data_IF_891371163817
#
_entry.id   IF_891371163817
#
_cell.length_a   1.000
_cell.length_b   1.000
_cell.length_c   1.000
_cell.angle_alpha   90.00
_cell.angle_beta   90.00
_cell.angle_gamma   90.00
#
_symmetry.space_group_name_H-M   'P 1'
#
loop_
_entity.id
_entity.type
_entity.pdbx_description
1 polymer ?
#
# COMPACT_ATOMS: atom_id res chain seq x y z
N UNK A 1 17.11 37.22 -17.66
CA UNK A 1 16.12 36.84 -15.78
C UNK A 1 15.73 35.79 -16.08
N UNK A 2 17.07 35.01 -15.17
CA UNK A 2 16.65 33.43 -14.95
C UNK A 2 16.07 33.44 -13.66
N UNK A 3 14.82 32.85 -14.15
CA UNK A 3 13.80 32.50 -12.77
C UNK A 3 13.72 31.54 -12.08
N UNK A 4 14.70 31.04 -11.21
CA UNK A 4 15.19 30.64 -9.40
C UNK A 4 14.29 30.06 -9.31
N UNK A 5 13.71 28.90 -10.22
CA UNK A 5 12.53 28.10 -9.66
C UNK A 5 12.62 27.50 -8.27
N UNK A 6 11.94 28.30 -7.51
CA UNK A 6 11.68 27.75 -6.19
C UNK A 6 11.66 26.29 -5.93
N UNK A 7 12.98 25.58 -5.62
CA UNK A 7 12.61 23.94 -6.02
C UNK A 7 11.52 24.04 -4.92
N UNK A 8 11.73 24.40 -3.77
CA UNK A 8 10.69 24.02 -2.64
C UNK A 8 9.39 23.96 -2.44
N UNK A 9 8.87 25.08 -3.48
CA UNK A 9 7.36 25.84 -3.89
C UNK A 9 7.30 24.49 -4.65
N UNK A 10 7.98 23.97 -5.92
CA UNK A 10 7.64 22.65 -6.96
C UNK A 10 7.03 21.91 -5.86
N UNK A 11 8.21 21.78 -5.07
CA UNK A 11 7.76 19.85 -4.34
C UNK A 11 6.65 20.27 -3.53
N UNK A 12 6.52 21.21 -3.01
CA UNK A 12 4.77 21.38 -2.52
C UNK A 12 4.01 21.09 -3.03
N UNK A 13 3.57 22.19 -4.31
CA UNK A 13 2.48 21.52 -5.35
C UNK A 13 2.46 20.32 -5.88
N UNK A 14 3.14 19.83 -6.24
CA UNK A 14 3.61 18.44 -6.63
C UNK A 14 2.79 17.48 -5.34
N UNK A 15 2.80 17.69 -4.25
CA UNK A 15 2.41 17.14 -3.14
C UNK A 15 1.17 17.41 -2.92
N UNK A 16 0.45 18.64 -3.14
CA UNK A 16 -0.50 18.98 -3.45
C UNK A 16 -1.64 18.00 -4.27
N UNK A 17 -0.87 18.28 -5.54
CA UNK A 17 -1.71 17.10 -6.67
C UNK A 17 -1.51 16.10 -6.67
N UNK A 18 -0.30 15.41 -6.24
CA UNK A 18 -0.50 13.94 -5.73
C UNK A 18 -1.81 13.53 -4.67
N UNK A 19 -1.76 14.10 -3.46
CA UNK A 19 -3.32 13.93 -2.73
C UNK A 19 -4.74 14.38 -3.07
N UNK A 20 -4.63 15.68 -4.22
CA UNK A 20 -5.46 15.63 -5.08
C UNK A 20 -5.99 13.88 -5.62
N UNK A 21 -5.14 13.73 -6.99
CA UNK A 21 -5.32 12.45 -7.82
C UNK A 21 -5.94 11.36 -6.77
N UNK A 22 -5.36 10.93 -5.49
CA UNK A 22 -5.89 10.06 -4.76
C UNK A 22 -7.32 10.39 -4.34
N UNK A 23 -7.27 11.64 -3.80
CA UNK A 23 -8.65 11.57 -3.47
C UNK A 23 -9.97 11.56 -4.17
N UNK A 24 -9.63 12.00 -5.82
CA UNK A 24 -10.69 12.06 -7.28
C UNK A 24 -10.25 10.24 -7.47
N UNK A 25 -9.22 9.79 -7.11
CA UNK A 25 -9.29 7.90 -7.19
C UNK A 25 -10.66 7.52 -6.38
N UNK A 26 -10.62 8.06 -4.95
CA UNK A 26 -10.85 7.42 -4.31
C UNK A 26 -13.14 7.80 -4.61
N UNK A 27 -12.97 8.92 -5.27
CA UNK A 27 -15.19 9.41 -5.72
C UNK A 27 -14.58 8.24 -6.87
N UNK A 28 -13.63 8.10 -7.91
CA UNK A 28 -13.87 7.24 -8.96
C UNK A 28 -14.33 5.89 -8.78
N UNK A 29 -13.50 5.94 -7.63
CA UNK A 29 -13.80 4.19 -7.22
C UNK A 29 -15.74 4.17 -7.23
N UNK A 30 -16.05 4.74 -6.13
CA UNK A 30 -16.86 5.12 -5.56
C UNK A 30 -18.18 5.05 -6.93
N UNK A 31 -18.21 5.83 -7.35
CA UNK A 31 -18.70 5.93 -8.64
C UNK A 31 -19.07 4.81 -9.38
N UNK A 32 -18.23 4.36 -10.09
CA UNK A 32 -17.94 2.66 -10.32
C UNK A 32 -19.19 1.49 -9.78
N UNK A 33 -18.45 1.88 -8.37
CA UNK A 33 -19.49 0.79 -7.86
C UNK A 33 -21.04 1.36 -7.51
N UNK A 34 -21.02 2.61 -7.57
CA UNK A 34 -22.76 2.77 -8.08
C UNK A 34 -23.31 2.32 -9.71
N UNK A 35 -22.33 2.68 -10.59
CA UNK A 35 -23.03 2.39 -11.80
C UNK A 35 -22.80 0.99 -12.32
N UNK A 36 -22.02 0.08 -11.28
CA UNK A 36 -21.81 -1.13 -11.03
C UNK A 36 -23.04 -1.87 -10.56
N UNK A 37 -22.99 -1.13 -9.84
CA UNK A 37 -24.66 -1.35 -8.72
C UNK A 37 -26.25 -1.21 -9.67
N UNK A 38 -26.23 0.13 -10.54
CA UNK A 38 -27.48 0.41 -11.09
C UNK A 38 -27.35 -0.82 -12.34
N UNK A 39 -25.94 -1.34 -12.62
CA UNK A 39 -26.36 -2.24 -14.16
C UNK A 39 -27.32 -3.55 -13.77
N UNK A 40 -27.46 -3.72 -12.59
CA UNK A 40 -27.57 -5.20 -12.05
C UNK A 40 -29.53 -4.69 -11.73
N UNK A 41 -29.76 -3.54 -11.59
CA UNK A 41 -30.93 -3.44 -11.60
C UNK A 41 -32.36 -3.63 -12.80
N UNK A 42 -31.76 -3.92 -13.99
CA UNK A 42 -32.42 -4.20 -14.62
C UNK A 42 -32.86 -5.58 -14.79
N UNK A 43 -31.48 -6.52 -14.08
CA UNK A 43 -31.36 -8.37 -14.07
C UNK A 43 -31.97 -8.68 -12.99
N UNK A 44 -32.64 -10.06 -13.48
CA UNK A 44 -33.41 -11.01 -12.56
C UNK A 44 -33.01 -10.84 -11.03
N UNK A 45 -31.73 -11.37 -10.99
CA UNK A 45 -30.70 -10.69 -9.51
C UNK A 45 -30.91 -9.46 -9.28
N UNK A 46 -30.76 -8.55 -9.75
CA UNK A 46 -30.97 -7.32 -9.06
C UNK A 46 -32.29 -6.87 -8.74
N UNK A 47 -33.59 -7.51 -9.61
CA UNK A 47 -34.89 -7.31 -9.19
C UNK A 47 -35.28 -7.94 -7.74
N UNK A 48 -34.77 -9.07 -7.58
CA UNK A 48 -35.01 -9.58 -6.07
C UNK A 48 -34.00 -9.07 -5.40
N UNK A 49 -33.08 -8.60 -5.53
CA UNK A 49 -32.03 -7.60 -4.15
C UNK A 49 -33.39 -6.15 -4.12
N UNK A 50 -33.61 -5.81 -4.80
CA UNK A 50 -34.69 -4.07 -4.64
C UNK A 50 -35.93 -5.04 -4.06
N UNK A 51 -36.62 -5.83 -4.55
CA UNK A 51 -37.64 -6.14 -3.54
C UNK A 51 -37.60 -6.69 -2.81
N UNK A 52 -36.41 -6.99 -1.95
CA UNK A 52 -36.25 -7.36 -0.51
C UNK A 52 -35.17 -6.53 0.14
N UNK A 53 -35.14 -5.29 -0.37
CA UNK A 53 -33.74 -4.54 0.07
C UNK A 53 -33.38 -4.61 1.66
N UNK A 54 -34.22 -4.67 2.59
CA UNK A 54 -33.97 -4.82 3.73
C UNK A 54 -33.53 -6.25 4.45
N UNK A 55 -33.65 -6.90 3.49
CA UNK A 55 -32.81 -7.89 3.55
C UNK A 55 -31.49 -8.60 2.96
N UNK A 56 -31.73 -8.12 1.61
CA UNK A 56 -30.66 -8.56 1.20
C UNK A 56 -29.40 -7.33 0.81
N UNK A 57 -29.58 -5.64 1.88
CA UNK A 57 -28.25 -5.68 2.42
C UNK A 57 -27.67 -5.73 3.44
N UNK A 58 -28.37 -6.69 4.38
CA UNK A 58 -27.21 -7.49 5.04
C UNK A 58 -26.32 -8.83 4.83
N UNK A 59 -27.01 -9.31 3.89
CA UNK A 59 -26.85 -10.46 3.48
C UNK A 59 -25.59 -10.11 2.25
N UNK A 60 -25.61 -9.03 1.64
CA UNK A 60 -25.17 -8.50 0.79
C UNK A 60 -23.09 -7.84 1.44
N UNK A 61 -23.97 -7.43 2.67
CA UNK A 61 -22.45 -6.81 3.75
C UNK A 61 -21.97 -7.96 4.20
N UNK A 62 -22.58 -9.23 4.62
CA UNK A 62 -21.79 -10.65 5.13
C UNK A 62 -20.88 -11.23 4.07
N UNK A 63 -21.65 -10.92 2.67
CA UNK A 63 -20.81 -11.51 1.85
C UNK A 63 -19.96 -10.74 1.07
N UNK A 64 -19.76 -9.46 1.33
CA UNK A 64 -18.62 -8.75 1.37
C UNK A 64 -17.53 -9.20 2.29
N UNK A 65 -17.92 -9.25 3.83
CA UNK A 65 -16.78 -9.39 4.32
C UNK A 65 -16.08 -10.66 4.38
N UNK A 66 -17.02 -11.87 3.83
CA UNK A 66 -16.67 -13.29 3.33
C UNK A 66 -15.56 -12.70 1.66
N UNK A 67 -15.97 -12.22 0.83
CA UNK A 67 -15.35 -11.80 -0.29
C UNK A 67 -13.93 -10.96 0.30
N UNK A 68 -13.88 -10.30 1.16
CA UNK A 68 -12.92 -9.12 1.24
C UNK A 68 -11.51 -10.13 2.52
N UNK A 69 -12.28 -11.26 3.33
CA UNK A 69 -11.48 -12.28 3.92
C UNK A 69 -10.73 -12.67 2.99
N UNK A 70 -11.32 -13.17 1.77
CA UNK A 70 -10.89 -14.20 0.69
C UNK A 70 -9.50 -13.57 0.34
N UNK A 71 -9.90 -12.46 -0.57
CA UNK A 71 -8.97 -11.40 -0.99
C UNK A 71 -7.85 -11.27 0.01
N UNK A 72 -7.83 -10.70 0.92
CA UNK A 72 -7.25 -10.61 2.25
C UNK A 72 -6.07 -11.51 2.51
N UNK A 73 -6.49 -13.08 2.02
CA UNK A 73 -6.27 -14.34 2.07
C UNK A 73 -5.21 -14.62 1.27
N UNK A 74 -5.75 -14.53 0.14
CA UNK A 74 -4.99 -14.25 -1.66
C UNK A 74 -3.97 -13.39 -0.97
N UNK A 75 -3.95 -12.27 -0.92
CA UNK A 75 -2.93 -11.31 -1.11
C UNK A 75 -1.68 -11.55 0.39
N UNK A 76 -2.37 -12.35 1.26
CA UNK A 76 -1.13 -12.56 2.22
C UNK A 76 -0.49 -14.10 1.49
N UNK A 77 -0.78 -14.90 1.39
CA UNK A 77 -0.49 -15.79 0.60
C UNK A 77 0.20 -15.73 -0.41
N UNK A 78 0.27 -14.78 -1.22
CA UNK A 78 0.83 -13.92 -2.03
C UNK A 78 2.62 -13.72 -2.20
N UNK A 79 1.96 -12.91 -0.89
CA UNK A 79 3.74 -12.47 -0.63
C UNK A 79 3.37 -11.23 -0.85
N UNK A 80 3.01 -10.56 -1.63
CA UNK A 80 2.61 -9.56 -2.19
C UNK A 80 3.36 -7.92 -1.17
N UNK A 81 2.44 -8.77 0.06
CA UNK A 81 2.48 -7.33 0.87
C UNK A 81 4.30 -7.30 1.65
N UNK A 82 4.59 -8.40 1.57
CA UNK A 82 5.87 -8.73 2.10
C UNK A 82 6.90 -7.57 1.24
N UNK A 83 7.30 -8.23 0.11
CA UNK A 83 8.01 -7.54 -1.10
C UNK A 83 7.69 -6.05 -1.28
N UNK A 84 6.32 -5.52 -1.32
CA UNK A 84 5.86 -4.00 -1.03
C UNK A 84 6.49 -3.81 0.21
N UNK A 85 6.31 -3.84 1.40
CA UNK A 85 7.36 -3.22 2.06
C UNK A 85 8.66 -3.48 1.99
N UNK A 86 9.23 -4.33 1.71
CA UNK A 86 10.75 -4.66 1.29
C UNK A 86 11.32 -3.80 0.08
N UNK A 87 10.21 -3.25 -0.50
CA UNK A 87 10.58 -2.36 -1.55
C UNK A 87 10.22 -0.93 -1.10
N UNK A 88 10.03 -0.65 -0.55
CA UNK A 88 9.56 0.70 0.13
C UNK A 88 10.97 0.96 1.28
N UNK A 89 10.99 0.12 2.11
CA UNK A 89 12.55 0.16 2.92
C UNK A 89 13.49 0.13 1.85
N UNK A 90 13.46 -0.12 0.83
CA UNK A 90 14.87 -0.17 0.25
C UNK A 90 14.85 1.55 -0.43
N UNK A 91 13.94 1.54 -0.69
CA UNK A 91 13.41 3.22 -1.41
C UNK A 91 13.63 4.48 -0.56
N UNK A 92 13.67 4.12 0.74
CA UNK A 92 13.92 4.96 1.62
C UNK A 92 15.75 5.07 2.26
N UNK A 93 16.08 6.75 1.71
CA UNK A 93 17.63 7.03 1.59
C UNK A 93 17.94 6.91 3.06
N UNK A 94 17.08 7.18 3.95
CA UNK A 94 17.93 7.17 5.67
C UNK A 94 18.00 5.88 5.86
N UNK A 95 16.76 5.13 5.57
CA UNK A 95 16.76 3.75 6.29
C UNK A 95 17.84 3.06 5.65
N UNK A 96 17.88 2.97 3.98
CA UNK A 96 19.36 2.23 4.02
C UNK A 96 20.71 3.19 4.35
N UNK A 97 21.02 4.22 4.58
CA UNK A 97 22.26 4.64 4.99
C UNK A 97 22.23 3.55 6.62
N UNK A 98 20.84 3.63 7.66
CA UNK A 98 21.19 2.75 8.24
C UNK A 98 21.73 1.58 8.43
N UNK A 99 21.11 0.59 7.18
CA UNK A 99 21.31 -0.68 6.87
C UNK A 99 23.29 -1.00 6.70
N UNK A 100 23.43 0.31 5.57
CA UNK A 100 25.17 0.39 5.68
C UNK A 100 25.65 0.73 6.52
N UNK A 101 25.35 1.23 7.81
CA UNK A 101 26.01 1.50 9.17
C UNK A 101 26.03 0.11 9.89
N UNK A 102 24.54 -0.53 9.63
CA UNK A 102 24.92 -2.00 10.55
C UNK A 102 25.82 -2.49 10.20
N UNK A 103 25.76 -3.11 8.70
CA UNK A 103 27.06 -3.54 7.84
C UNK A 103 28.02 -3.83 8.40
N UNK A 104 28.74 -2.38 7.98
CA UNK A 104 30.11 -1.90 8.65
C UNK A 104 30.22 -2.46 9.61
N UNK A 105 29.83 -1.94 10.97
CA UNK A 105 29.93 -2.37 12.24
C UNK A 105 29.95 -4.10 12.48
N UNK A 106 28.90 -4.66 11.75
CA UNK A 106 29.09 -6.08 11.85
C UNK A 106 30.10 -6.42 11.21
N UNK A 107 30.65 -6.38 10.31
CA UNK A 107 32.38 -5.98 9.74
C UNK A 107 33.32 -5.78 10.59
N UNK A 108 33.76 -4.56 11.54
CA UNK A 108 34.48 -4.39 12.64
C UNK A 108 34.08 -5.11 13.51
N UNK A 109 33.46 -5.46 13.88
CA UNK A 109 33.02 -6.37 14.99
C UNK A 109 33.74 -8.10 14.98
N UNK A 110 33.85 -8.29 13.53
CA UNK A 110 33.91 -9.55 13.23
C UNK A 110 35.34 -9.65 12.97
N UNK A 111 36.01 -8.56 12.16
CA UNK A 111 37.23 -8.60 12.61
C UNK A 111 37.90 -9.05 13.92
N UNK A 112 37.56 -7.54 14.53
CA UNK A 112 38.29 -6.91 15.95
C UNK A 112 37.87 -8.79 16.56
N UNK A 113 36.83 -9.76 16.87
CA UNK A 113 37.13 -10.67 17.34
C UNK A 113 37.86 -11.64 16.84
N UNK A 114 38.49 -11.84 15.45
CA UNK A 114 39.22 -12.58 14.46
C UNK A 114 40.59 -11.68 15.27
N UNK A 115 41.02 -10.75 15.47
CA UNK A 115 42.15 -10.25 15.89
C UNK A 115 42.69 -10.49 17.02
N UNK A 116 41.69 -10.39 17.79
CA UNK A 116 41.40 -11.30 19.70
C UNK A 116 41.70 -12.31 19.33
N UNK A 117 41.25 -13.25 18.77
CA UNK A 117 41.32 -14.89 19.07
C UNK A 117 42.80 -15.16 18.30
N UNK A 118 43.53 -14.44 17.58
CA UNK A 118 45.05 -14.29 17.10
C UNK A 118 46.09 -14.03 17.91
N UNK A 119 45.36 -13.03 19.33
CA UNK A 119 46.64 -12.78 19.82
C UNK A 119 46.10 -13.50 21.34
N UNK A 120 45.27 -14.69 21.20
CA UNK A 120 45.13 -15.28 22.54
C UNK A 120 45.63 -16.60 22.17
N UNK A 121 46.09 -16.96 21.00
CA UNK A 121 46.89 -18.64 21.24
C UNK A 121 48.30 -17.74 20.61
#
# INVERSE_FOLDING_TARGET
>A
MGIRLNKRTFVRWKIYIDRARMYIGYIQFFMIGIVFFESFKDKTLGKLVYDYIYISIPILFILFIFCSLVLGYFDSRLGFKEEEQRNISKSNPVLMEILQSVKRLEKEVKELKEQNKEKIN
#
